data_IF_906431355219
#
_entry.id   IF_906431355219
#
_cell.length_a   1.000
_cell.length_b   1.000
_cell.length_c   1.000
_cell.angle_alpha   90.00
_cell.angle_beta   90.00
_cell.angle_gamma   90.00
#
_symmetry.space_group_name_H-M   'P 1'
#
loop_
_entity.id
_entity.type
_entity.pdbx_description
1 polymer ?
#
# COMPACT_ATOMS: atom_id res chain seq x y z
N UNK A 1 -24.59 28.83 31.20
CA UNK A 1 -24.65 29.71 29.29
C UNK A 1 -24.13 27.85 29.17
N UNK A 2 -25.54 27.36 28.32
CA UNK A 2 -25.45 25.97 27.64
C UNK A 2 -25.04 26.61 26.65
N UNK A 3 -23.78 26.10 25.95
CA UNK A 3 -22.86 26.10 24.59
C UNK A 3 -23.08 24.68 23.83
N UNK A 4 -24.40 24.72 23.19
CA UNK A 4 -24.26 23.90 22.52
C UNK A 4 -23.86 24.20 20.86
N UNK A 5 -22.42 23.77 20.66
CA UNK A 5 -21.72 23.90 20.09
C UNK A 5 -22.03 22.47 18.64
N UNK A 6 -22.90 22.75 17.54
CA UNK A 6 -22.88 21.49 16.83
C UNK A 6 -21.62 21.17 16.38
N UNK A 7 -21.29 19.84 16.25
CA UNK A 7 -20.59 19.11 16.02
C UNK A 7 -20.90 18.75 14.74
N UNK A 8 -19.95 19.44 13.86
CA UNK A 8 -20.15 18.46 12.03
C UNK A 8 -19.89 17.06 12.49
N UNK A 9 -20.81 16.16 11.23
CA UNK A 9 -21.04 14.51 11.42
C UNK A 9 -19.63 14.02 10.83
N UNK A 10 -18.79 13.15 11.30
CA UNK A 10 -17.12 12.65 11.01
C UNK A 10 -17.36 12.33 9.83
N UNK A 11 -18.58 12.10 9.00
CA UNK A 11 -18.25 11.96 7.85
C UNK A 11 -19.15 12.76 6.72
N UNK A 12 -18.69 14.06 7.31
CA UNK A 12 -18.83 15.20 6.25
C UNK A 12 -18.69 15.03 4.73
N UNK A 13 -19.51 15.30 3.88
CA UNK A 13 -18.84 15.17 2.49
C UNK A 13 -19.33 16.57 2.02
N UNK A 14 -18.07 16.85 0.83
CA UNK A 14 -18.44 18.13 0.10
C UNK A 14 -19.31 17.50 -1.30
N UNK A 15 -20.05 17.68 -1.79
CA UNK A 15 -21.15 17.10 -2.81
C UNK A 15 -21.47 17.83 -3.81
N UNK A 16 -20.69 17.85 -5.42
CA UNK A 16 -21.10 18.69 -6.51
C UNK A 16 -22.08 17.36 -7.33
N UNK A 17 -22.03 17.75 -8.79
CA UNK A 17 -22.48 17.04 -10.09
C UNK A 17 -21.48 15.83 -10.48
N UNK A 18 -21.87 15.04 -9.79
CA UNK A 18 -21.01 13.00 -9.80
C UNK A 18 -19.84 13.44 -9.34
N UNK A 19 -19.70 14.02 -8.30
CA UNK A 19 -18.27 13.95 -7.33
C UNK A 19 -18.55 14.11 -5.52
N UNK A 20 -18.09 13.48 -4.96
CA UNK A 20 -18.25 13.38 -3.23
C UNK A 20 -16.58 13.94 -3.07
N UNK A 21 -16.20 14.84 -2.55
CA UNK A 21 -15.12 14.75 -2.02
C UNK A 21 -15.29 14.94 -0.32
N UNK A 22 -14.71 13.60 0.29
CA UNK A 22 -14.82 13.58 2.17
C UNK A 22 -13.68 14.57 2.56
N UNK A 23 -14.29 14.56 3.74
CA UNK A 23 -13.51 15.83 4.39
C UNK A 23 -12.21 15.08 5.37
N UNK A 24 -11.10 15.36 5.33
CA UNK A 24 -10.32 15.56 6.53
C UNK A 24 -10.76 15.68 8.20
N UNK A 25 -10.20 14.70 9.32
CA UNK A 25 -10.61 15.23 10.08
C UNK A 25 -10.30 16.78 10.85
N UNK A 26 -11.66 16.92 11.08
CA UNK A 26 -11.63 18.55 11.73
C UNK A 26 -11.79 18.33 13.20
N UNK A 27 -11.67 19.71 14.07
CA UNK A 27 -11.89 19.93 15.34
C UNK A 27 -13.34 20.17 15.56
N UNK A 28 -13.87 20.81 14.54
CA UNK A 28 -15.19 20.95 14.67
C UNK A 28 -16.30 19.30 14.70
N UNK A 29 -15.48 18.33 14.09
CA UNK A 29 -16.27 16.97 14.36
C UNK A 29 -15.81 16.30 15.71
N UNK A 30 -15.57 16.58 16.45
CA UNK A 30 -15.56 16.58 17.84
C UNK A 30 -16.42 17.21 18.82
N UNK A 31 -17.13 16.80 19.61
CA UNK A 31 -18.22 17.22 20.22
C UNK A 31 -17.86 17.88 21.21
N UNK A 32 -17.89 19.17 21.59
CA UNK A 32 -17.45 19.87 22.73
C UNK A 32 -17.11 19.36 24.32
N UNK A 33 -18.47 18.67 24.70
CA UNK A 33 -17.78 18.18 25.54
C UNK A 33 -17.19 16.87 25.90
N UNK A 34 -16.80 16.42 24.54
CA UNK A 34 -15.15 15.39 24.91
C UNK A 34 -14.17 16.01 24.59
N UNK A 35 -13.89 17.37 24.28
CA UNK A 35 -12.72 18.26 24.63
C UNK A 35 -11.98 18.63 26.19
N UNK A 36 -13.02 18.17 27.11
CA UNK A 36 -12.96 18.40 28.92
C UNK A 36 -12.22 17.25 28.67
N UNK A 37 -12.35 15.91 28.49
CA UNK A 37 -11.22 14.79 28.18
C UNK A 37 -10.37 14.44 27.35
N UNK A 38 -9.18 14.81 27.66
CA UNK A 38 -8.19 14.93 26.09
C UNK A 38 -8.33 13.67 25.47
N UNK A 39 -9.72 13.76 25.21
CA UNK A 39 -9.77 12.57 23.62
C UNK A 39 -9.70 13.59 22.15
N UNK A 40 -8.47 14.09 21.60
CA UNK A 40 -8.77 13.79 20.88
C UNK A 40 -9.28 12.49 20.29
N UNK A 41 -10.17 13.29 18.83
CA UNK A 41 -11.13 11.62 18.16
C UNK A 41 -10.34 10.77 18.36
N UNK A 42 -10.45 9.28 18.49
CA UNK A 42 -9.38 8.29 19.20
C UNK A 42 -8.71 7.83 17.49
N UNK A 43 -7.37 8.32 17.72
CA UNK A 43 -6.66 8.53 16.02
C UNK A 43 -7.34 6.71 15.20
N UNK A 44 -7.69 7.12 14.10
CA UNK A 44 -8.00 5.95 13.18
C UNK A 44 -6.74 4.80 12.97
N UNK A 45 -6.85 3.63 13.23
CA UNK A 45 -5.80 2.82 12.69
C UNK A 45 -5.93 2.67 11.29
N UNK A 46 -4.67 2.76 10.45
CA UNK A 46 -4.59 2.52 9.15
C UNK A 46 -3.84 1.49 8.57
N UNK A 47 -3.80 0.75 7.63
CA UNK A 47 -2.69 -0.60 7.64
C UNK A 47 -2.66 -0.54 5.47
N UNK A 48 -1.44 -0.48 5.45
CA UNK A 48 -0.65 -0.46 4.01
C UNK A 48 0.01 -1.37 4.34
N UNK A 49 -0.08 -2.34 2.85
CA UNK A 49 0.85 -3.80 2.47
C UNK A 49 1.66 -3.01 1.16
N UNK A 50 2.83 -3.58 0.99
CA UNK A 50 3.62 -2.71 0.20
C UNK A 50 4.59 -4.11 -0.35
N UNK A 51 4.36 -4.54 -1.39
CA UNK A 51 5.20 -5.67 -1.93
C UNK A 51 5.84 -5.67 -2.84
N UNK A 52 6.92 -6.37 -2.69
CA UNK A 52 8.27 -5.88 -3.82
C UNK A 52 8.42 -7.52 -4.45
N UNK A 53 8.85 -7.61 -5.40
CA UNK A 53 8.90 -9.28 -6.15
C UNK A 53 10.43 -9.37 -6.26
N UNK A 54 10.79 -11.01 -6.51
CA UNK A 54 11.55 -11.31 -7.35
C UNK A 54 12.73 -11.47 -5.95
N UNK A 55 12.23 -11.26 -5.00
CA UNK A 55 13.50 -11.27 -3.51
C UNK A 55 14.55 -9.61 -3.58
N UNK A 56 15.33 -10.39 -2.70
CA UNK A 56 16.34 -8.83 -2.27
C UNK A 56 17.90 -9.54 -2.31
N UNK A 57 18.43 -9.02 -2.29
CA UNK A 57 20.09 -9.11 -1.96
C UNK A 57 20.11 -8.82 -0.23
N UNK A 58 19.64 -10.10 0.33
CA UNK A 58 19.46 -10.08 1.59
C UNK A 58 21.03 -9.56 2.71
N UNK A 59 22.01 -9.84 2.04
CA UNK A 59 23.50 -9.56 2.96
C UNK A 59 23.77 -7.82 2.79
N UNK A 60 22.68 -7.23 2.24
CA UNK A 60 22.51 -5.84 1.83
C UNK A 60 21.33 -4.87 2.29
N UNK A 61 20.06 -6.37 2.32
CA UNK A 61 19.33 -5.67 3.28
C UNK A 61 19.36 -5.73 4.53
N UNK A 62 19.60 -6.79 5.17
CA UNK A 62 19.66 -7.25 6.54
C UNK A 62 20.79 -5.73 7.45
N UNK A 63 20.43 -5.46 8.49
CA UNK A 63 21.59 -4.86 9.26
C UNK A 63 22.04 -5.62 10.41
N UNK A 64 23.42 -5.35 10.26
CA UNK A 64 24.50 -6.37 10.86
C UNK A 64 24.23 -6.07 12.37
N UNK A 65 23.82 -5.29 12.96
CA UNK A 65 23.27 -4.91 14.41
C UNK A 65 22.04 -4.94 15.23
N UNK A 66 21.48 -5.95 16.13
CA UNK A 66 20.10 -5.59 16.22
C UNK A 66 19.68 -4.90 17.56
N UNK A 67 18.47 -4.42 17.53
CA UNK A 67 18.27 -3.90 18.87
C UNK A 67 18.47 -2.14 18.22
N UNK A 68 18.08 -1.21 18.86
CA UNK A 68 18.00 0.22 18.82
C UNK A 68 19.17 0.87 18.29
N UNK A 69 20.57 -0.05 18.81
CA UNK A 69 21.57 0.50 18.00
C UNK A 69 22.39 -0.35 16.21
N UNK A 70 21.40 -0.19 15.53
CA UNK A 70 21.25 -0.59 14.11
C UNK A 70 21.79 0.15 13.67
N UNK A 71 22.50 0.30 12.76
CA UNK A 71 23.04 0.54 10.98
C UNK A 71 22.28 0.64 9.92
N UNK A 72 21.52 1.48 9.36
CA UNK A 72 21.05 1.07 8.32
C UNK A 72 22.04 0.16 6.99
N UNK A 73 21.47 -0.77 6.74
CA UNK A 73 22.03 -1.44 5.38
C UNK A 73 22.04 -0.66 4.50
N UNK A 74 22.60 -0.88 3.00
CA UNK A 74 22.93 -0.24 1.64
C UNK A 74 21.28 -0.15 1.27
N UNK A 75 20.36 -1.28 1.28
CA UNK A 75 19.34 -0.98 0.67
C UNK A 75 18.69 -0.11 1.76
N UNK A 76 18.18 -0.43 2.68
CA UNK A 76 17.12 0.35 3.47
C UNK A 76 17.68 2.04 3.85
N UNK A 77 19.42 2.02 3.54
CA UNK A 77 19.24 3.51 4.00
C UNK A 77 18.61 4.92 2.91
N UNK A 78 18.04 4.62 2.18
CA UNK A 78 17.34 5.73 1.85
C UNK A 78 15.59 6.28 2.81
N UNK A 79 15.74 5.26 3.59
CA UNK A 79 15.01 5.70 4.42
C UNK A 79 15.27 5.81 6.01
N UNK A 80 16.64 5.89 6.29
CA UNK A 80 17.09 6.12 7.59
C UNK A 80 16.55 7.32 7.87
N UNK A 81 16.18 8.44 7.30
CA UNK A 81 15.36 9.49 7.78
C UNK A 81 13.97 9.35 9.07
N UNK A 82 13.42 7.94 8.36
CA UNK A 82 12.72 7.85 9.15
C UNK A 82 12.66 6.69 10.37
N UNK A 83 14.05 6.48 10.60
CA UNK A 83 13.95 5.48 11.85
C UNK A 83 13.25 5.48 12.94
N UNK A 84 12.87 6.20 13.46
CA UNK A 84 12.19 6.52 14.65
C UNK A 84 10.51 5.70 14.57
N UNK A 85 9.91 5.79 13.18
CA UNK A 85 8.94 4.82 13.03
C UNK A 85 9.55 3.63 12.11
N UNK A 86 10.58 3.15 12.32
CA UNK A 86 10.45 1.82 11.35
C UNK A 86 11.09 0.40 12.21
N UNK A 87 10.73 -0.72 12.02
CA UNK A 87 11.10 -2.39 12.77
C UNK A 87 11.53 -3.20 11.33
N UNK A 88 12.80 -3.06 11.47
CA UNK A 88 13.26 -3.92 10.55
C UNK A 88 13.28 -5.49 11.02
N UNK A 89 12.58 -6.30 10.49
CA UNK A 89 12.31 -7.87 10.79
C UNK A 89 13.32 -8.74 10.33
N UNK A 90 14.18 -9.73 11.03
CA UNK A 90 14.92 -10.74 10.37
C UNK A 90 14.47 -12.12 10.91
N UNK A 91 15.03 -13.39 10.12
CA UNK A 91 15.05 -14.48 10.15
C UNK A 91 13.33 -14.80 10.11
N UNK A 92 12.11 -14.34 9.47
CA UNK A 92 11.18 -14.75 9.13
C UNK A 92 11.39 -15.98 7.55
N UNK A 93 10.37 -16.31 8.13
CA UNK A 93 10.01 -17.55 6.88
C UNK A 93 9.20 -17.82 6.51
N UNK A 94 8.38 -17.97 4.96
CA UNK A 94 7.04 -18.54 4.36
C UNK A 94 7.28 -20.01 3.43
N UNK A 95 7.28 -20.78 4.93
CA UNK A 95 7.29 -22.21 4.42
C UNK A 95 6.27 -22.89 3.61
N UNK A 96 4.86 -22.46 3.88
CA UNK A 96 4.20 -22.27 2.68
C UNK A 96 3.93 -21.88 1.53
N UNK A 97 5.06 -20.68 1.21
CA UNK A 97 5.78 -20.84 -0.16
C UNK A 97 6.42 -21.71 -1.18
N UNK A 98 7.23 -22.62 -0.11
CA UNK A 98 8.19 -23.80 -0.68
C UNK A 98 6.95 -24.82 -1.50
N UNK A 99 7.79 -25.68 -2.20
CA UNK A 99 6.99 -26.31 -3.51
C UNK A 99 6.76 -27.64 -2.56
N UNK A 100 5.34 -28.12 -2.33
CA UNK A 100 5.15 -29.27 -1.76
C UNK A 100 5.71 -30.50 -2.70
N UNK A 101 5.34 -31.56 -2.00
CA UNK A 101 6.09 -32.73 -2.43
C UNK A 101 5.22 -33.23 -3.80
N UNK A 102 6.32 -33.42 -5.08
CA UNK A 102 5.71 -33.32 -6.24
C UNK A 102 5.09 -32.19 -7.13
N UNK A 103 5.15 -30.61 -6.17
CA UNK A 103 4.93 -29.66 -7.15
C UNK A 103 5.74 -29.23 -7.83
N UNK A 104 6.82 -29.00 -7.60
CA UNK A 104 8.15 -28.34 -8.82
C UNK A 104 8.30 -27.20 -8.41
N UNK A 105 8.57 -26.48 -9.48
CA UNK A 105 8.93 -25.32 -9.67
C UNK A 105 7.09 -24.38 -9.78
N UNK A 106 7.02 -23.05 -9.78
CA UNK A 106 6.14 -22.36 -9.28
C UNK A 106 6.19 -21.31 -8.02
N UNK A 107 7.53 -20.69 -7.74
CA UNK A 107 7.71 -20.01 -6.88
C UNK A 107 7.01 -18.80 -6.47
N UNK A 108 7.34 -17.88 -7.84
CA UNK A 108 7.04 -16.65 -7.91
C UNK A 108 5.18 -17.02 -8.00
N UNK A 109 4.28 -17.65 -8.29
CA UNK A 109 2.83 -17.56 -8.26
C UNK A 109 2.59 -17.77 -6.52
N UNK A 110 3.37 -18.98 -5.79
CA UNK A 110 3.20 -19.36 -4.32
C UNK A 110 4.08 -17.99 -3.51
N UNK A 111 4.57 -17.71 -3.81
CA UNK A 111 5.22 -16.39 -3.35
C UNK A 111 4.53 -15.09 -3.07
N UNK A 112 3.92 -14.76 -4.29
CA UNK A 112 2.48 -13.80 -4.27
C UNK A 112 1.42 -14.12 -3.21
N UNK A 113 0.74 -15.15 -3.42
CA UNK A 113 -0.35 -15.93 -2.91
C UNK A 113 -0.14 -15.78 -1.55
N UNK A 114 0.72 -16.15 -0.97
CA UNK A 114 1.43 -16.44 0.30
C UNK A 114 1.55 -15.31 1.61
N UNK A 115 1.77 -14.51 0.83
CA UNK A 115 3.14 -13.12 1.34
C UNK A 115 1.37 -12.45 2.23
N UNK A 116 0.61 -12.67 2.49
CA UNK A 116 -0.66 -11.82 3.35
C UNK A 116 -1.80 -12.96 3.59
N UNK A 117 -1.45 -14.48 3.78
CA UNK A 117 -1.92 -15.64 3.88
C UNK A 117 -1.68 -16.30 4.33
N UNK A 118 -0.01 -16.64 4.54
CA UNK A 118 0.63 -17.60 5.63
C UNK A 118 -0.43 -19.00 4.75
N UNK A 119 -0.95 -19.27 3.83
CA UNK A 119 -1.38 -20.46 3.27
C UNK A 119 -0.84 -20.64 1.67
N UNK A 120 -0.39 -22.26 1.92
CA UNK A 120 -0.49 -22.75 0.29
C UNK A 120 -1.54 -22.57 -0.50
N UNK A 121 -1.05 -22.47 -1.69
CA UNK A 121 -2.05 -22.05 -2.89
C UNK A 121 -2.26 -23.18 -3.50
N UNK A 122 -3.82 -23.62 -3.60
CA UNK A 122 -3.93 -24.70 -4.49
C UNK A 122 -2.79 -24.53 -5.86
N UNK A 123 -2.48 -25.97 -6.28
CA UNK A 123 -1.64 -26.21 -7.33
C UNK A 123 -2.34 -25.81 -8.56
N UNK A 124 -3.11 -24.93 -9.53
CA UNK A 124 -4.24 -25.10 -10.33
C UNK A 124 -3.87 -24.32 -11.73
N UNK A 125 -4.02 -24.21 -13.02
CA UNK A 125 -4.00 -23.42 -14.12
C UNK A 125 -5.34 -22.90 -14.43
N UNK A 126 -6.21 -23.56 -13.47
CA UNK A 126 -7.87 -23.57 -14.46
C UNK A 126 -8.18 -21.95 -13.31
N UNK A 127 -9.66 -22.11 -13.37
CA UNK A 127 -10.68 -21.30 -12.39
C UNK A 127 -10.87 -21.62 -10.99
N UNK A 128 -10.59 -22.62 -10.95
CA UNK A 128 -10.99 -23.42 -9.24
C UNK A 128 -9.79 -22.38 -8.56
N UNK A 129 -9.28 -21.69 -8.56
CA UNK A 129 -7.93 -21.44 -7.76
C UNK A 129 -8.57 -21.03 -6.15
N UNK A 130 -7.59 -21.25 -5.34
CA UNK A 130 -7.73 -21.60 -3.94
C UNK A 130 -6.05 -20.80 -3.10
N UNK A 131 -6.24 -20.04 -2.59
CA UNK A 131 -5.39 -19.47 -1.54
C UNK A 131 -6.13 -19.49 0.14
N UNK A 132 -5.57 -18.58 0.64
CA UNK A 132 -6.35 -18.00 1.95
C UNK A 132 -6.90 -16.88 1.78
N UNK A 133 -8.08 -16.13 3.05
CA UNK A 133 -8.43 -14.92 2.91
C UNK A 133 -7.25 -13.82 3.51
N UNK A 134 -6.82 -13.08 2.82
CA UNK A 134 -5.91 -12.08 2.90
C UNK A 134 -5.84 -11.29 4.54
N UNK A 135 -4.92 -10.99 4.96
CA UNK A 135 -5.31 -10.03 6.58
C UNK A 135 -5.69 -8.59 6.11
N UNK A 136 -4.96 -8.07 4.57
CA UNK A 136 -5.75 -6.96 4.41
C UNK A 136 -7.35 -7.03 4.09
N UNK A 137 -7.70 -8.05 3.99
CA UNK A 137 -8.99 -8.38 3.67
C UNK A 137 -9.85 -8.98 5.53
N UNK A 138 -9.27 -9.54 6.07
CA UNK A 138 -9.69 -9.65 7.63
C UNK A 138 -9.99 -8.41 8.18
N UNK A 139 -8.42 -7.56 8.08
CA UNK A 139 -8.91 -5.89 8.06
C UNK A 139 -9.56 -4.94 7.54
N UNK A 140 -10.09 -5.56 6.31
CA UNK A 140 -10.79 -4.21 5.70
C UNK A 140 -12.65 -4.78 6.23
N UNK A 141 -12.86 -5.89 7.02
CA UNK A 141 -14.14 -6.77 7.28
C UNK A 141 -14.11 -5.57 8.55
N UNK A 142 -13.66 -5.39 9.36
CA UNK A 142 -13.44 -4.25 10.69
C UNK A 142 -13.41 -2.83 10.44
N UNK A 143 -12.28 -2.18 10.12
CA UNK A 143 -11.55 -0.94 9.93
C UNK A 143 -12.39 -0.42 8.52
N UNK A 144 -13.33 -1.31 7.55
CA UNK A 144 -13.74 -0.97 6.40
C UNK A 144 -15.13 -0.47 6.39
N UNK A 145 -15.56 -1.15 7.57
CA UNK A 145 -17.27 -0.78 7.66
C UNK A 145 -17.92 0.25 7.73
N UNK A 146 -16.75 1.13 8.72
CA UNK A 146 -17.29 2.78 7.99
C UNK A 146 -16.76 3.44 7.27
N UNK A 147 -16.15 3.33 5.92
CA UNK A 147 -15.54 3.61 4.88
C UNK A 147 -16.56 3.49 3.50
N UNK A 148 -15.99 4.67 2.21
CA UNK A 148 -16.55 4.23 1.83
C UNK A 148 -16.05 3.02 0.61
N UNK A 149 -14.64 3.27 0.31
CA UNK A 149 -14.21 1.81 0.19
C UNK A 149 -13.79 0.89 1.12
N UNK A 150 -14.10 -0.45 1.57
CA UNK A 150 -13.32 -1.29 2.54
C UNK A 150 -11.96 -1.61 2.44
N UNK A 151 -11.25 -1.36 1.24
CA UNK A 151 -9.64 -1.76 0.77
C UNK A 151 -9.55 -1.11 -0.76
N UNK A 152 -8.25 -1.01 -0.69
CA UNK A 152 -7.83 -0.07 -1.97
C UNK A 152 -6.59 -1.01 -2.44
N UNK A 153 -6.56 -1.70 -3.59
CA UNK A 153 -6.01 -2.47 -4.18
C UNK A 153 -5.14 -2.18 -5.10
N UNK A 154 -4.47 -2.08 -5.32
CA UNK A 154 -3.32 -1.00 -6.30
C UNK A 154 -2.07 -1.48 -6.51
N UNK A 155 -1.51 -1.76 -8.14
CA UNK A 155 -0.20 -2.10 -8.67
C UNK A 155 0.61 -0.70 -9.24
N UNK A 156 1.48 -0.74 -9.50
CA UNK A 156 2.35 -0.31 -10.65
C UNK A 156 2.87 -1.22 -12.04
N UNK A 157 2.74 -2.20 -12.02
CA UNK A 157 2.62 -2.93 -13.67
C UNK A 157 1.09 -3.38 -13.86
N UNK A 158 0.58 -3.25 -15.36
CA UNK A 158 -0.77 -4.10 -16.10
C UNK A 158 -0.23 -5.75 -15.76
N UNK A 159 -2.38 -6.31 -15.87
CA UNK A 159 -1.57 -7.43 -15.47
C UNK A 159 -2.48 -7.98 -17.06
N UNK A 160 -2.25 -8.01 -17.99
CA UNK A 160 -3.13 -8.59 -18.88
C UNK A 160 -3.02 -10.18 -19.71
N UNK A 161 -2.35 -10.62 -18.64
CA UNK A 161 -1.77 -12.34 -18.51
C UNK A 161 -3.11 -12.60 -17.91
N UNK A 162 -3.73 -13.96 -18.90
CA UNK A 162 -4.72 -14.71 -18.33
C UNK A 162 -4.41 -16.08 -18.53
N UNK A 163 -4.40 -16.64 -17.69
CA UNK A 163 -4.07 -18.20 -18.10
C UNK A 163 -3.38 -18.81 -17.23
N UNK A 164 -2.13 -19.56 -17.07
CA UNK A 164 -0.91 -19.95 -16.43
C UNK A 164 -0.44 -18.81 -16.64
N UNK A 165 0.68 -18.17 -15.72
CA UNK A 165 1.21 -17.17 -15.67
C UNK A 165 2.71 -17.88 -14.93
N UNK A 166 2.68 -18.74 -13.92
CA UNK A 166 3.66 -19.94 -13.86
C UNK A 166 3.48 -21.12 -13.57
N UNK A 167 4.30 -22.25 -13.58
CA UNK A 167 4.23 -23.78 -13.80
C UNK A 167 3.15 -23.82 -12.82
N UNK A 168 2.13 -24.83 -13.30
CA UNK A 168 0.97 -25.78 -12.87
C UNK A 168 0.54 -24.56 -11.71
N UNK A 169 0.32 -22.96 -11.87
CA UNK A 169 -0.81 -22.12 -11.26
C UNK A 169 -1.31 -21.29 -12.48
N UNK A 170 -2.48 -20.58 -11.97
CA UNK A 170 -3.45 -19.56 -12.57
C UNK A 170 -2.51 -17.84 -12.47
N UNK A 171 -2.83 -17.40 -13.41
CA UNK A 171 -2.08 -15.66 -13.13
C UNK A 171 -2.48 -15.22 -12.01
N UNK A 172 -4.10 -15.38 -11.38
CA UNK A 172 -4.54 -15.20 -10.64
C UNK A 172 -3.71 -15.02 -9.12
N UNK A 173 -2.57 -16.04 -8.88
CA UNK A 173 -1.97 -16.02 -8.29
C UNK A 173 -0.55 -14.78 -8.30
N UNK A 174 -0.39 -14.48 -9.19
CA UNK A 174 0.75 -13.56 -9.62
C UNK A 174 0.21 -12.29 -9.36
N UNK A 175 -1.09 -12.07 -9.88
CA UNK A 175 -1.52 -10.89 -10.31
C UNK A 175 -2.49 -10.21 -9.88
N UNK A 176 -2.28 -10.71 -8.06
CA UNK A 176 -3.02 -10.16 -7.04
C UNK A 176 -2.79 -10.64 -5.49
N UNK A 177 -2.05 -9.66 -4.64
CA UNK A 177 -2.16 -10.24 -3.35
C UNK A 177 -3.56 -10.11 -2.50
N UNK A 178 -4.32 -9.92 -2.57
CA UNK A 178 -5.59 -9.58 -1.65
C UNK A 178 -6.79 -10.41 -2.90
N UNK A 179 -7.43 -11.09 -1.38
CA UNK A 179 -7.83 -12.10 -1.74
C UNK A 179 -9.15 -11.74 -0.15
N UNK A 180 -10.18 -11.66 -0.62
CA UNK A 180 -11.59 -11.62 0.16
C UNK A 180 -11.88 -13.02 0.55
N UNK A 181 -11.95 -14.02 0.09
CA UNK A 181 -12.31 -15.16 0.25
C UNK A 181 -11.41 -16.54 0.06
N UNK A 182 -10.99 -17.20 0.69
CA UNK A 182 -10.32 -18.06 0.15
C UNK A 182 -9.96 -19.01 -1.45
N UNK A 183 -11.10 -18.37 -2.42
CA UNK A 183 -11.33 -18.40 -3.76
C UNK A 183 -11.94 -16.55 -4.69
N UNK A 184 -12.14 -16.16 -3.91
CA UNK A 184 -11.82 -14.72 -4.36
C UNK A 184 -10.71 -13.76 -4.50
N UNK A 185 -9.31 -13.89 -5.81
CA UNK A 185 -9.17 -12.73 -5.95
C UNK A 185 -9.63 -11.74 -5.84
N UNK A 186 -9.15 -10.40 -5.92
CA UNK A 186 -9.63 -8.93 -5.90
C UNK A 186 -8.15 -8.53 -6.65
N UNK A 187 -9.09 -7.84 -8.59
CA UNK A 187 -8.51 -6.87 -9.32
C UNK A 187 -7.34 -6.07 -8.61
N UNK A 188 -6.22 -5.88 -8.85
CA UNK A 188 -5.54 -4.90 -8.75
C UNK A 188 -5.58 -3.69 -9.32
N UNK A 189 -5.44 -2.32 -9.09
CA UNK A 189 -5.92 -1.12 -10.20
C UNK A 189 -4.47 -0.57 -10.23
N UNK A 190 -4.16 -0.38 -11.85
CA UNK A 190 -2.90 0.02 -12.43
C UNK A 190 -3.15 1.55 -12.77
N UNK A 191 -4.21 2.05 -13.22
CA UNK A 191 -4.40 3.18 -13.80
C UNK A 191 -4.65 4.21 -12.72
N UNK A 192 -4.24 5.58 -12.67
CA UNK A 192 -4.06 6.74 -11.57
C UNK A 192 -5.54 6.66 -11.54
N UNK A 193 -5.47 7.66 -12.82
CA UNK A 193 -6.74 8.16 -13.37
C UNK A 193 -8.07 7.31 -12.34
N UNK A 194 -8.15 6.20 -12.71
CA UNK A 194 -9.32 5.32 -12.52
C UNK A 194 -9.44 5.33 -11.21
N UNK A 195 -8.07 4.57 -10.10
CA UNK A 195 -7.80 5.01 -8.60
C UNK A 195 -8.48 6.51 -8.37
N UNK A 196 -8.28 7.85 -8.72
CA UNK A 196 -9.01 8.33 -8.47
C UNK A 196 -10.30 8.96 -8.75
N UNK A 197 -10.97 8.60 -9.85
CA UNK A 197 -12.32 8.46 -9.90
C UNK A 197 -13.17 7.34 -8.72
N UNK A 198 -12.31 6.41 -8.38
CA UNK A 198 -13.15 5.36 -7.80
C UNK A 198 -12.83 6.20 -5.85
N UNK A 199 -11.62 7.22 -5.87
CA UNK A 199 -12.00 7.84 -4.28
C UNK A 199 -12.55 8.50 -4.45
N UNK A 200 -13.06 10.04 -5.52
CA UNK A 200 -13.51 10.79 -5.69
C UNK A 200 -15.12 11.18 -6.17
N UNK A 201 -14.87 10.06 -7.47
CA UNK A 201 -16.02 10.06 -8.32
C UNK A 201 -17.44 9.58 -7.35
N UNK A 202 -18.37 10.06 -8.00
CA UNK A 202 -19.61 9.36 -7.76
C UNK A 202 -20.28 8.75 -8.49
N UNK A 203 -20.34 7.54 -8.49
CA UNK A 203 -20.65 6.16 -9.40
C UNK A 203 -21.58 6.60 -11.02
N UNK A 204 -20.80 7.64 -11.68
CA UNK A 204 -21.50 7.81 -12.93
C UNK A 204 -21.05 6.66 -14.01
N UNK A 205 -22.30 6.30 -14.74
CA UNK A 205 -21.52 5.74 -15.84
C UNK A 205 -20.59 5.88 -17.01
N UNK A 206 -19.89 4.80 -17.38
CA UNK A 206 -18.78 5.29 -18.16
C UNK A 206 -18.91 6.73 -19.01
N UNK A 207 -19.82 6.46 -19.59
CA UNK A 207 -20.31 7.23 -21.10
C UNK A 207 -20.43 9.13 -20.16
N UNK A 208 -20.94 9.33 -18.88
CA UNK A 208 -21.40 10.66 -17.89
C UNK A 208 -20.07 10.68 -17.52
N UNK A 209 -18.82 9.80 -17.23
CA UNK A 209 -17.55 9.80 -16.66
C UNK A 209 -16.70 10.84 -18.32
N UNK A 210 -16.90 10.31 -19.08
CA UNK A 210 -15.95 10.75 -20.17
C UNK A 210 -16.84 12.03 -20.78
N UNK A 211 -17.52 12.25 -20.80
CA UNK A 211 -18.22 13.60 -21.15
C UNK A 211 -17.58 14.78 -19.96
N UNK A 212 -17.76 14.06 -18.44
CA UNK A 212 -17.44 15.28 -17.83
C UNK A 212 -15.74 15.51 -17.84
N UNK A 213 -14.71 14.23 -18.02
CA UNK A 213 -13.60 14.42 -18.17
C UNK A 213 -13.19 15.34 -19.76
N UNK A 214 -13.84 15.53 -20.30
CA UNK A 214 -13.87 16.60 -21.58
C UNK A 214 -13.88 18.07 -21.00
N UNK A 215 -14.85 17.92 -20.55
CA UNK A 215 -15.21 19.64 -19.61
C UNK A 215 -13.99 19.56 -18.86
N UNK A 216 -13.19 20.92 -19.24
CA UNK A 216 -11.65 21.57 -18.52
C UNK A 216 -11.93 22.01 -17.19
N UNK A 217 -12.54 21.43 -16.66
CA UNK A 217 -13.49 21.62 -15.27
C UNK A 217 -12.84 20.86 -14.03
N UNK A 218 -12.04 21.45 -13.09
CA UNK A 218 -11.61 20.97 -12.07
C UNK A 218 -12.84 19.99 -11.12
N UNK A 219 -12.78 18.88 -10.68
CA UNK A 219 -13.63 18.26 -9.48
C UNK A 219 -14.07 19.07 -8.32
N UNK A 220 -13.06 19.83 -8.16
CA UNK A 220 -13.20 20.69 -6.79
C UNK A 220 -14.15 22.40 -7.77
N UNK A 221 -14.55 22.77 -8.37
CA UNK A 221 -15.11 23.52 -9.07
C UNK A 221 -16.23 23.59 -8.82
N UNK A 222 -16.70 22.11 -9.02
CA UNK A 222 -18.25 21.47 -8.79
C UNK A 222 -18.76 21.90 -7.14
N UNK A 223 -17.94 22.03 -6.62
CA UNK A 223 -17.87 22.21 -4.63
C UNK A 223 -17.61 23.23 -3.92
N UNK A 224 -17.40 24.34 -4.85
CA UNK A 224 -16.56 25.55 -4.03
C UNK A 224 -18.13 26.36 -3.66
N UNK A 225 -19.10 26.17 -3.62
CA UNK A 225 -20.24 26.87 -2.91
C UNK A 225 -20.72 26.28 -1.53
N UNK A 226 -20.21 24.65 -1.25
CA UNK A 226 -19.95 24.01 -0.42
C UNK A 226 -18.91 24.49 0.78
N UNK A 227 -17.35 24.59 0.03
CA UNK A 227 -16.46 24.50 0.63
C UNK A 227 -16.71 26.18 1.21
N UNK A 228 -17.81 27.52 0.52
CA UNK A 228 -17.55 29.03 1.24
C UNK A 228 -18.38 28.54 2.18
N UNK A 229 -19.69 27.57 2.17
CA UNK A 229 -20.55 27.48 3.62
C UNK A 229 -20.08 26.77 4.31
N UNK A 230 -19.23 25.38 4.27
CA UNK A 230 -18.36 25.23 4.89
C UNK A 230 -17.55 25.88 6.27
N UNK A 231 -16.78 26.91 5.61
CA UNK A 231 -15.88 27.63 6.04
C UNK A 231 -16.02 28.83 6.96
N UNK A 232 -17.36 29.30 7.10
CA UNK A 232 -18.19 29.84 7.50
C UNK A 232 -19.06 28.93 9.40
N UNK A 233 -18.36 27.89 9.22
CA UNK A 233 -19.24 26.99 10.11
C UNK A 233 -17.80 26.18 11.13
N UNK A 234 -16.57 26.78 10.84
CA UNK A 234 -15.36 25.99 11.20
C UNK A 234 -14.37 27.01 11.31
N UNK A 235 -13.36 26.46 12.32
CA UNK A 235 -12.50 27.23 13.23
C UNK A 235 -11.51 27.28 11.89
N UNK A 236 -10.68 28.68 12.36
CA UNK A 236 -8.99 28.92 11.56
C UNK A 236 -8.18 27.71 11.65
N UNK A 237 -8.00 26.88 12.59
CA UNK A 237 -7.50 25.52 12.27
C UNK A 237 -8.01 24.78 11.31
N UNK A 238 -9.50 24.36 11.50
CA UNK A 238 -10.37 23.22 10.42
C UNK A 238 -9.88 24.24 8.99
N UNK A 239 -10.09 25.54 8.63
CA UNK A 239 -10.22 26.19 7.92
C UNK A 239 -9.09 26.27 6.83
N UNK A 240 -7.83 26.22 7.67
CA UNK A 240 -6.38 25.57 7.07
C UNK A 240 -5.89 24.33 6.66
N UNK A 241 -6.96 23.41 7.79
CA UNK A 241 -6.55 22.00 7.03
C UNK A 241 -7.47 21.87 6.18
N UNK A 242 -8.64 22.14 5.72
CA UNK A 242 -9.51 22.03 4.22
C UNK A 242 -8.89 22.63 2.93
N UNK A 243 -8.58 23.77 3.79
CA UNK A 243 -7.37 24.58 2.45
C UNK A 243 -6.64 23.74 1.86
N UNK A 244 -5.42 23.13 2.65
CA UNK A 244 -4.35 22.32 2.66
C UNK A 244 -4.58 21.10 1.78
N UNK A 245 -5.65 20.27 2.23
CA UNK A 245 -6.50 19.23 1.75
C UNK A 245 -6.59 19.15 0.36
N UNK A 246 -7.55 20.55 0.30
CA UNK A 246 -8.23 20.40 -1.15
C UNK A 246 -7.10 21.22 -1.81
N UNK A 247 -6.36 22.41 -1.93
CA UNK A 247 -4.85 21.80 -2.62
C UNK A 247 -3.67 20.56 -3.13
N UNK A 248 -4.15 19.81 -2.17
CA UNK A 248 -3.38 18.22 -2.28
C UNK A 248 -4.08 17.92 -3.31
N UNK A 249 -5.57 17.67 -3.16
CA UNK A 249 -6.24 17.06 -4.24
C UNK A 249 -6.44 17.29 -5.52
N UNK A 250 -6.08 18.59 -5.65
CA UNK A 250 -6.42 19.83 -6.76
C UNK A 250 -4.97 19.13 -7.64
N UNK A 251 -3.36 19.50 -6.57
CA UNK A 251 -2.07 18.97 -7.31
C UNK A 251 -1.97 17.52 -7.83
N UNK A 252 -2.47 16.34 -7.29
CA UNK A 252 -3.50 15.16 -7.60
C UNK A 252 -3.71 15.05 -8.78
N UNK A 253 -5.30 15.56 -8.87
CA UNK A 253 -6.09 15.70 -10.10
C UNK A 253 -5.23 16.28 -11.30
N UNK A 254 -4.57 17.55 -11.24
CA UNK A 254 -3.47 18.03 -12.18
C UNK A 254 -2.54 16.91 -12.84
N UNK A 255 -1.87 16.59 -11.74
CA UNK A 255 -0.98 15.19 -12.26
C UNK A 255 -2.06 14.30 -12.66
N UNK A 256 -3.07 13.49 -12.52
CA UNK A 256 -3.77 12.72 -13.75
C UNK A 256 -3.95 13.38 -14.60
N UNK A 257 -4.68 14.44 -14.79
CA UNK A 257 -4.96 15.02 -16.58
C UNK A 257 -3.75 15.09 -16.62
N UNK A 258 -2.55 15.70 -16.54
CA UNK A 258 -1.51 15.81 -17.63
C UNK A 258 -0.53 14.51 -18.11
N UNK A 259 -1.12 13.47 -17.03
CA UNK A 259 -0.73 12.42 -17.62
C UNK A 259 -1.45 11.68 -18.50
N UNK A 260 -2.68 11.57 -18.51
CA UNK A 260 -3.98 11.33 -19.33
C UNK A 260 -3.65 12.12 -20.74
N UNK A 261 -3.39 13.54 -21.04
CA UNK A 261 -2.96 14.53 -22.01
C UNK A 261 -1.99 14.04 -22.58
N UNK A 262 -0.53 13.82 -22.11
CA UNK A 262 0.56 13.18 -22.77
C UNK A 262 0.52 11.55 -23.61
N UNK A 263 -0.59 10.53 -22.82
CA UNK A 263 -0.70 9.79 -23.72
C UNK A 263 -1.83 9.94 -24.94
N UNK A 264 -3.10 11.13 -24.79
CA UNK A 264 -3.73 10.94 -26.06
C UNK A 264 -2.29 12.32 -27.25
N UNK A 265 -1.14 12.28 -26.88
CA UNK A 265 -0.57 12.79 -27.56
C UNK A 265 0.50 11.91 -28.67
N UNK A 266 0.46 10.87 -28.09
CA UNK A 266 1.47 9.56 -28.42
C UNK A 266 0.78 8.45 -29.46
N UNK A 267 -0.12 9.40 -30.90
CA UNK A 267 -1.16 7.63 -30.97
C UNK A 267 0.24 7.36 -32.30
N UNK A 268 0.70 6.26 -32.05
CA UNK A 268 0.91 5.46 -33.47
C UNK A 268 1.69 4.46 -32.08
N UNK A 269 1.48 3.67 -31.21
CA UNK A 269 1.86 2.44 -30.48
C UNK A 269 0.83 2.14 -29.93
N UNK A 270 -0.05 0.77 -30.52
CA UNK A 270 -0.76 -0.46 -30.48
C UNK A 270 -1.28 -0.79 -28.61
N UNK A 271 -0.52 -0.62 -27.84
CA UNK A 271 0.25 -1.47 -26.65
C UNK A 271 0.30 -0.99 -25.51
N UNK A 272 0.11 0.35 -25.14
CA UNK A 272 0.00 0.88 -23.83
C UNK A 272 -0.78 1.49 -23.54
N UNK A 273 -1.95 1.18 -21.90
CA UNK A 273 -2.92 1.73 -21.48
C UNK A 273 -2.91 2.99 -21.37
N UNK A 274 -4.21 3.76 -22.18
CA UNK A 274 -3.92 5.12 -21.68
C UNK A 274 -4.10 5.83 -20.14
N UNK A 275 -3.45 6.45 -19.70
CA UNK A 275 -3.48 6.42 -17.84
C UNK A 275 -2.60 6.39 -17.56
N UNK A 276 -1.29 6.04 -18.06
CA UNK A 276 -0.36 5.07 -17.13
C UNK A 276 0.77 5.97 -17.05
N UNK A 277 1.33 6.97 -16.26
CA UNK A 277 2.73 7.50 -16.40
C UNK A 277 3.71 6.87 -17.40
N UNK A 278 4.63 7.36 -18.27
CA UNK A 278 5.57 6.64 -19.13
C UNK A 278 6.88 6.46 -17.82
N UNK A 279 7.02 7.43 -17.12
CA UNK A 279 8.09 6.50 -16.06
C UNK A 279 7.45 6.50 -14.76
N UNK A 280 8.03 5.42 -14.76
CA UNK A 280 7.60 3.89 -13.35
C UNK A 280 7.77 4.92 -12.15
N UNK A 281 8.90 5.85 -11.97
CA UNK A 281 8.85 6.94 -10.61
C UNK A 281 7.83 7.62 -10.81
N UNK A 282 7.27 8.58 -11.59
CA UNK A 282 6.11 9.07 -11.01
C UNK A 282 4.91 8.49 -11.45
N UNK A 283 4.55 7.30 -11.82
CA UNK A 283 3.45 6.16 -11.67
C UNK A 283 3.83 6.11 -10.16
N UNK A 284 4.70 5.38 -9.52
CA UNK A 284 4.41 4.70 -8.27
C UNK A 284 4.58 5.78 -6.95
N UNK A 285 5.22 6.62 -7.40
CA UNK A 285 4.81 8.41 -6.17
C UNK A 285 3.36 8.69 -6.84
N UNK A 286 2.60 9.10 -8.05
CA UNK A 286 1.53 9.45 -7.90
C UNK A 286 0.53 8.33 -7.33
N UNK A 287 0.50 7.22 -7.23
CA UNK A 287 0.07 5.78 -6.83
C UNK A 287 -0.21 5.82 -5.19
N UNK A 288 1.17 6.05 -4.52
CA UNK A 288 1.49 6.50 -3.06
C UNK A 288 0.75 7.81 -2.52
N UNK A 289 0.72 8.79 -3.67
CA UNK A 289 -0.06 10.21 -3.05
C UNK A 289 -1.44 9.79 -3.16
N UNK A 290 -2.04 9.44 -4.26
CA UNK A 290 -3.51 8.55 -3.83
C UNK A 290 -4.02 7.75 -2.85
N UNK A 291 -2.86 6.84 -2.41
CA UNK A 291 -3.65 6.25 -0.65
C UNK A 291 -3.12 7.64 0.37
N UNK A 292 -2.53 7.97 -0.17
CA UNK A 292 -2.32 9.32 1.14
C UNK A 292 -3.05 9.84 1.29
N UNK A 293 -3.64 10.78 0.12
CA UNK A 293 -5.16 11.13 0.11
C UNK A 293 -6.75 10.50 0.31
N UNK A 294 -6.24 9.08 0.11
CA UNK A 294 -7.72 7.81 0.62
C UNK A 294 -7.30 7.84 2.20
N UNK A 295 -6.34 7.73 2.83
CA UNK A 295 -5.94 7.84 3.69
C UNK A 295 -6.39 9.35 5.19
N UNK A 296 -6.29 10.49 4.43
CA UNK A 296 -6.41 11.32 4.63
C UNK A 296 -7.88 11.72 5.00
N UNK A 297 -8.70 11.59 3.83
CA UNK A 297 -9.85 11.48 3.66
C UNK A 297 -10.93 10.45 3.95
N UNK A 298 -9.74 9.38 4.84
CA UNK A 298 -10.91 8.30 5.46
C UNK A 298 -11.68 7.95 4.53
N UNK A 299 -11.49 7.77 3.40
CA UNK A 299 -12.15 7.11 2.22
C UNK A 299 -11.85 5.63 2.54
N UNK A 300 -10.86 4.72 2.49
CA UNK A 300 -10.10 3.74 3.20
C UNK A 300 -9.32 3.92 4.13
N UNK A 301 -8.92 2.87 5.00
CA UNK A 301 -8.31 2.65 6.08
C UNK A 301 -7.62 1.39 5.69
N UNK A 302 -7.38 0.43 4.63
CA UNK A 302 -6.35 -0.69 4.34
C UNK A 302 -6.34 -0.34 2.60
N UNK A 303 -4.71 -0.68 2.57
CA UNK A 303 -4.48 -0.33 1.40
C UNK A 303 -3.15 -1.77 0.94
N UNK A 304 -3.45 -2.30 -0.29
CA UNK A 304 -2.03 -3.17 -0.58
C UNK A 304 -2.22 -2.63 -1.79
N UNK A 305 -0.74 -2.60 -2.24
CA UNK A 305 -0.13 -2.17 -3.42
C UNK A 305 1.08 -3.35 -3.62
N UNK A 306 1.42 -3.79 -4.90
CA UNK A 306 2.22 -4.33 -5.28
C UNK A 306 3.38 -3.52 -6.15
N UNK A 307 4.24 -3.03 -6.15
CA UNK A 307 5.22 -2.33 -6.76
C UNK A 307 5.73 -3.01 -8.05
N UNK A 308 5.88 -3.88 -8.34
CA UNK A 308 5.99 -4.89 -9.32
C UNK A 308 5.38 -6.49 -8.99
N UNK A 309 5.00 -7.05 -10.13
CA UNK A 309 4.66 -8.45 -9.99
C UNK A 309 5.77 -9.34 -10.09
N UNK A 310 5.40 -10.46 -9.35
CA UNK A 310 6.42 -11.45 -9.72
C UNK A 310 6.53 -12.31 -10.61
N UNK A 311 7.81 -12.19 -11.40
CA UNK A 311 8.71 -12.69 -12.33
C UNK A 311 8.95 -11.39 -13.51
N UNK A 312 8.85 -10.00 -12.66
CA UNK A 312 8.61 -9.12 -13.65
C UNK A 312 9.52 -8.65 -14.59
N UNK A 313 9.82 -8.66 -16.09
CA UNK A 313 10.20 -8.41 -16.85
C UNK A 313 10.81 -6.52 -17.03
N UNK A 314 10.22 -6.09 -16.31
CA UNK A 314 10.78 -3.96 -16.08
C UNK A 314 12.20 -3.95 -15.80
N UNK A 315 12.63 -2.94 -17.16
CA UNK A 315 13.82 -2.45 -16.46
C UNK A 315 14.00 -1.06 -16.18
N UNK A 316 15.00 -0.85 -15.50
CA UNK A 316 15.70 0.69 -14.74
C UNK A 316 16.28 1.24 -15.27
N UNK A 317 15.98 1.69 -16.44
CA UNK A 317 17.15 2.41 -16.97
C UNK A 317 17.31 3.57 -16.79
N UNK A 318 16.32 4.43 -15.93
CA UNK A 318 16.92 6.00 -15.35
C UNK A 318 17.89 5.81 -14.25
N UNK A 319 18.12 4.23 -13.64
CA UNK A 319 18.96 4.35 -12.64
C UNK A 319 20.05 3.26 -13.09
N UNK A 320 20.26 3.01 -14.37
CA UNK A 320 21.59 2.49 -15.00
C UNK A 320 21.03 1.00 -15.08
N UNK A 321 19.86 0.01 -14.65
CA UNK A 321 19.75 -0.78 -15.14
C UNK A 321 18.65 -1.24 -16.29
N UNK A 322 19.39 -1.44 -17.21
CA UNK A 322 18.30 -1.58 -18.37
C UNK A 322 18.31 -3.12 -18.42
N UNK A 323 18.53 -3.92 -17.92
CA UNK A 323 18.20 -5.56 -17.58
C UNK A 323 16.86 -5.43 -16.99
N UNK A 324 16.31 -6.47 -17.21
CA UNK A 324 15.04 -7.09 -17.10
C UNK A 324 15.20 -7.64 -15.52
N UNK A 325 14.33 -7.09 -14.65
CA UNK A 325 14.36 -7.69 -13.35
C UNK A 325 14.50 -8.85 -12.27
N UNK A 326 13.77 -9.77 -13.08
CA UNK A 326 13.40 -11.19 -13.08
C UNK A 326 14.83 -11.85 -13.74
N UNK A 327 15.31 -11.53 -14.70
CA UNK A 327 16.41 -12.17 -15.45
C UNK A 327 17.65 -11.57 -14.45
N UNK A 328 17.91 -10.45 -13.58
CA UNK A 328 19.08 -10.36 -12.82
C UNK A 328 19.08 -10.89 -11.58
N UNK A 329 17.52 -11.04 -11.21
CA UNK A 329 17.39 -12.10 -9.76
C UNK A 329 17.61 -13.09 -9.72
N UNK A 330 17.66 -13.60 -10.79
CA UNK A 330 18.63 -14.85 -11.25
C UNK A 330 20.19 -14.61 -11.56
N UNK A 331 20.86 -13.78 -10.42
CA UNK A 331 22.36 -13.32 -10.58
C UNK A 331 23.32 -14.34 -10.87
N UNK A 332 23.21 -15.58 -10.53
CA UNK A 332 24.12 -17.14 -10.47
C UNK A 332 25.24 -16.65 -9.67
N UNK A 333 25.33 -16.14 -8.81
CA UNK A 333 26.51 -15.09 -7.69
C UNK A 333 27.77 -14.61 -8.52
N UNK A 334 26.83 -13.61 -9.82
CA UNK A 334 27.49 -12.56 -10.55
C UNK A 334 27.27 -11.25 -10.02
N UNK A 335 28.96 -10.95 -9.40
CA UNK A 335 29.26 -9.56 -8.63
C UNK A 335 28.37 -8.16 -9.24
N UNK A 336 28.34 -8.48 -10.92
CA UNK A 336 27.54 -7.33 -11.23
C UNK A 336 26.35 -7.33 -11.19
N UNK A 337 25.45 -8.60 -11.37
CA UNK A 337 23.92 -8.43 -11.24
C UNK A 337 23.66 -8.32 -9.91
N UNK A 338 24.55 -8.76 -9.31
CA UNK A 338 24.03 -8.63 -7.44
C UNK A 338 24.09 -7.01 -7.33
N UNK A 339 25.06 -6.05 -7.84
CA UNK A 339 25.09 -4.62 -7.54
C UNK A 339 23.51 -4.41 -8.39
N UNK A 340 23.80 -4.86 -9.52
CA UNK A 340 22.30 -4.25 -10.38
C UNK A 340 20.90 -4.64 -9.64
N UNK A 341 20.36 -5.90 -8.99
CA UNK A 341 19.46 -6.43 -8.33
C UNK A 341 19.64 -5.39 -7.02
N UNK A 342 20.61 -5.33 -6.24
CA UNK A 342 20.46 -4.17 -4.80
C UNK A 342 20.07 -3.18 -5.12
N UNK A 343 20.74 -2.41 -6.20
CA UNK A 343 20.56 -0.93 -6.24
C UNK A 343 18.35 -1.32 -7.01
N UNK A 344 18.15 -1.99 -7.62
CA UNK A 344 16.87 -2.08 -7.72
C UNK A 344 16.03 -2.05 -6.00
N UNK A 345 16.27 -2.88 -5.66
CA UNK A 345 15.93 -3.06 -4.31
C UNK A 345 15.84 -1.93 -3.56
N UNK A 346 17.32 -0.91 -3.46
CA UNK A 346 17.52 0.39 -3.05
C UNK A 346 16.61 1.40 -3.41
N UNK A 347 16.46 1.68 -5.10
CA UNK A 347 15.35 2.28 -5.56
C UNK A 347 13.96 1.93 -5.00
N UNK A 348 13.50 0.29 -5.09
CA UNK A 348 12.09 0.42 -4.63
C UNK A 348 12.11 0.99 -3.13
N UNK A 349 12.98 0.79 -2.36
CA UNK A 349 12.95 1.42 -0.74
C UNK A 349 12.82 2.86 -0.63
N UNK A 350 13.86 3.67 -2.11
CA UNK A 350 13.47 5.05 -1.45
C UNK A 350 12.06 5.41 -2.23
N UNK A 351 11.08 4.36 -3.15
CA UNK A 351 10.08 4.95 -3.62
C UNK A 351 9.38 4.99 -2.36
N UNK A 352 9.33 3.84 -1.52
CA UNK A 352 8.75 3.71 -0.44
C UNK A 352 8.59 4.79 0.67
N UNK A 353 9.99 5.17 0.52
CA UNK A 353 10.50 6.95 1.31
C UNK A 353 9.29 8.10 1.05
N UNK A 354 9.33 8.37 -0.19
CA UNK A 354 7.95 9.21 -0.73
C UNK A 354 7.31 9.11 0.00
N UNK A 355 6.74 7.55 0.31
CA UNK A 355 5.43 7.60 0.48
C UNK A 355 4.95 7.48 2.44
N UNK A 356 6.73 7.56 2.76
CA UNK A 356 6.80 7.70 4.41
C UNK A 356 6.70 9.01 4.58
N UNK A 357 7.25 9.85 3.72
CA UNK A 357 7.11 11.31 3.82
C UNK A 357 6.04 12.01 3.32
N UNK A 358 4.77 11.75 2.45
CA UNK A 358 3.44 11.98 2.64
C UNK A 358 2.75 11.83 3.52
N UNK A 359 3.13 10.73 4.09
CA UNK A 359 2.07 10.16 5.42
C UNK A 359 2.67 10.97 6.60
N UNK A 360 4.36 11.39 7.22
CA UNK A 360 4.70 12.43 7.83
C UNK A 360 4.44 13.41 8.05
N UNK A 361 3.94 14.10 6.81
CA UNK A 361 3.82 16.14 6.42
C UNK A 361 2.33 15.69 6.39
N UNK A 362 1.33 14.92 6.38
CA UNK A 362 -0.32 14.92 6.59
C UNK A 362 -0.85 14.70 7.92
N UNK A 363 -0.96 16.29 8.26
CA UNK A 363 -1.31 16.39 9.89
C UNK A 363 -2.51 15.00 10.30
N UNK A 364 -2.80 14.35 11.27
CA UNK A 364 -4.03 13.38 11.62
C UNK A 364 -4.25 13.45 12.86
N UNK A 365 -5.42 14.10 13.55
CA UNK A 365 -5.61 14.56 15.06
C UNK A 365 -4.97 14.84 15.60
N UNK A 366 -3.91 14.49 16.45
CA UNK A 366 -3.10 14.22 17.87
C UNK A 366 -1.36 14.23 17.01
N UNK A 367 -1.44 13.73 15.79
CA UNK A 367 0.18 13.31 15.20
C UNK A 367 0.02 13.10 13.96
N UNK A 368 0.27 12.71 12.71
CA UNK A 368 0.32 12.74 10.96
C UNK A 368 0.05 11.12 11.29
N UNK A 369 -0.62 11.17 9.41
CA UNK A 369 -0.96 9.97 9.05
C UNK A 369 -0.06 8.68 9.52
N UNK A 370 1.42 8.72 9.20
CA UNK A 370 2.28 8.32 9.66
C UNK A 370 2.33 7.30 11.54
N UNK A 371 2.07 8.34 12.10
CA UNK A 371 1.75 8.17 13.47
C UNK A 371 0.65 7.15 13.91
N UNK A 372 -0.44 7.18 12.39
CA UNK A 372 -1.53 6.49 13.25
C UNK A 372 -1.91 5.90 12.71
N UNK A 373 -0.59 4.87 11.01
CA UNK A 373 -0.54 3.95 10.10
C UNK A 373 0.27 2.91 10.74
N UNK A 374 0.08 1.44 10.06
CA UNK A 374 1.17 0.73 10.65
C UNK A 374 1.42 -0.08 9.10
N UNK A 375 2.05 -0.07 8.38
CA UNK A 375 2.93 -0.23 7.04
C UNK A 375 3.41 -1.59 7.07
N UNK A 376 3.55 -2.43 6.34
CA UNK A 376 4.05 -3.91 5.97
C UNK A 376 4.93 -3.59 4.89
N UNK A 377 6.16 -3.47 4.74
CA UNK A 377 6.79 -3.74 3.20
C UNK A 377 7.81 -4.81 2.70
N UNK A 378 8.02 -5.50 1.98
CA UNK A 378 9.00 -6.71 1.93
C UNK A 378 8.61 -7.62 0.68
N UNK A 379 8.49 -8.97 0.05
CA UNK A 379 8.25 -9.66 -0.29
C UNK A 379 8.45 -11.17 0.51
N UNK A 380 7.78 -12.31 -0.46
CA UNK A 380 8.16 -13.77 0.08
C UNK A 380 8.83 -14.29 -0.57
N UNK A 381 9.84 -13.40 -1.47
CA UNK A 381 11.42 -14.46 -2.18
C UNK A 381 12.40 -14.02 -1.21
N UNK A 382 13.31 -14.87 -0.73
CA UNK A 382 14.21 -14.10 -0.01
C UNK A 382 15.28 -13.87 -0.98
N UNK A 383 16.26 -15.28 -1.39
CA UNK A 383 17.10 -14.85 -2.41
C UNK A 383 16.39 -15.01 -4.00
N UNK A 384 16.57 -14.17 -4.79
CA UNK A 384 15.78 -14.73 -6.12
C UNK A 384 16.82 -15.65 -6.89
N UNK A 385 17.84 -15.64 -7.26
CA UNK A 385 18.51 -16.54 -7.63
C UNK A 385 18.64 -18.03 -7.15
N UNK A 386 17.59 -18.18 -5.75
CA UNK A 386 17.58 -19.53 -5.21
C UNK A 386 16.45 -20.18 -5.40
N UNK A 387 15.35 -18.99 -5.54
CA UNK A 387 13.79 -18.72 -4.52
C UNK A 387 13.41 -19.15 -3.56
N UNK A 388 14.20 -18.84 -2.28
CA UNK A 388 14.27 -19.20 -0.94
C UNK A 388 13.27 -18.32 -0.46
N UNK A 389 12.17 -18.87 0.41
CA UNK A 389 11.20 -18.17 1.46
C UNK A 389 12.06 -17.62 2.63
N UNK A 390 12.61 -17.92 3.00
CA UNK A 390 13.61 -17.22 4.25
C UNK A 390 15.25 -17.23 4.16
N UNK A 391 15.66 -16.09 4.79
CA UNK A 391 14.73 -15.41 5.49
C UNK A 391 14.72 -14.17 4.70
N UNK A 392 13.47 -13.92 5.10
CA UNK A 392 12.48 -12.79 4.46
C UNK A 392 13.08 -11.17 4.53
N UNK A 393 12.61 -10.61 3.45
CA UNK A 393 12.66 -9.25 4.00
C UNK A 393 11.54 -8.19 4.20
N UNK A 394 11.64 -8.15 5.18
CA UNK A 394 10.37 -7.82 6.24
C UNK A 394 10.76 -6.24 6.82
N UNK A 395 10.32 -5.52 6.23
CA UNK A 395 9.97 -4.02 7.44
C UNK A 395 8.75 -3.83 7.52
N UNK A 396 8.67 -3.04 8.60
CA UNK A 396 7.51 -2.35 9.33
C UNK A 396 7.55 -1.20 9.50
N UNK A 397 6.52 0.07 9.08
CA UNK A 397 6.77 1.57 9.20
C UNK A 397 5.73 1.98 9.59
N UNK A 398 5.85 3.31 10.55
CA UNK A 398 4.55 3.79 11.02
C UNK A 398 4.42 3.57 12.87
N UNK A 399 3.62 3.95 13.61
CA UNK A 399 3.00 4.35 14.98
C UNK A 399 2.10 3.43 15.29
N UNK A 400 1.75 2.91 14.48
CA UNK A 400 -0.13 2.25 14.96
C UNK A 400 -0.52 2.71 15.93
N UNK A 401 -0.95 4.36 15.76
CA UNK A 401 -1.90 4.52 16.52
C UNK A 401 -1.09 4.51 18.30
N UNK A 402 0.58 4.74 18.38
CA UNK A 402 1.24 4.33 18.93
C UNK A 402 1.33 2.95 19.76
N UNK A 403 0.70 2.38 19.16
CA UNK A 403 0.95 0.93 19.30
C UNK A 403 2.56 -0.26 18.98
N UNK A 404 2.84 0.58 17.76
CA UNK A 404 4.23 0.16 17.54
C UNK A 404 5.53 0.66 18.02
N UNK A 405 6.94 0.67 18.43
CA UNK A 405 7.55 1.24 18.75
C UNK A 405 8.67 1.32 17.91
N UNK A 406 9.20 2.42 17.09
CA UNK A 406 10.01 1.65 16.08
C UNK A 406 11.11 2.21 16.40
N UNK A 407 12.54 2.69 15.68
CA UNK A 407 14.20 2.44 15.74
C UNK A 407 14.70 1.61 15.78
N UNK A 408 14.38 0.10 15.94
CA UNK A 408 14.95 -1.38 15.90
C UNK A 408 14.84 -2.18 15.28
N UNK A 409 15.88 -2.99 14.84
CA UNK A 409 16.25 -4.64 13.88
C UNK A 409 15.64 -5.40 15.09
N UNK A 410 14.48 -6.05 15.18
CA UNK A 410 14.15 -7.15 15.72
C UNK A 410 15.10 -8.78 14.85
N UNK A 411 15.13 -9.28 15.65
CA UNK A 411 15.77 -10.71 15.35
C UNK A 411 14.64 -12.12 15.75
N UNK A 412 13.97 -12.92 14.92
CA UNK A 412 13.35 -13.80 15.58
C UNK A 412 13.97 -15.14 15.40
N UNK A 413 13.77 -16.38 16.12
CA UNK A 413 14.29 -17.60 15.95
C UNK A 413 14.14 -18.05 14.76
N UNK A 414 15.20 -18.87 14.16
CA UNK A 414 15.15 -18.90 12.84
C UNK A 414 13.80 -19.91 12.02
N UNK A 415 13.53 -19.37 10.81
CA UNK A 415 11.95 -19.92 10.46
C UNK A 415 11.10 -19.56 11.04
N UNK A 416 11.11 -18.59 11.83
CA UNK A 416 9.66 -18.14 12.35
C UNK A 416 8.81 -17.84 11.37
N UNK A 417 7.82 -18.16 11.26
CA UNK A 417 6.80 -18.20 10.51
C UNK A 417 6.35 -16.55 9.95
N UNK A 418 6.19 -15.90 8.64
CA UNK A 418 6.28 -14.38 8.64
C UNK A 418 4.94 -13.97 8.96
N UNK A 419 3.65 -15.05 9.39
CA UNK A 419 2.21 -15.28 9.71
C UNK A 419 2.32 -14.96 10.72
N UNK A 420 3.18 -14.83 11.57
CA UNK A 420 3.29 -14.45 12.89
C UNK A 420 3.33 -13.27 13.04
N UNK A 421 4.26 -12.52 12.43
CA UNK A 421 3.99 -10.40 11.96
C UNK A 421 2.58 -10.02 11.30
N UNK A 422 1.68 -11.00 10.69
CA UNK A 422 0.47 -10.46 10.37
C UNK A 422 -0.65 -11.19 11.43
N UNK A 423 -0.72 -11.77 12.14
CA UNK A 423 -1.46 -11.91 13.81
C UNK A 423 -0.90 -10.53 14.42
N UNK A 424 0.36 -10.12 14.30
CA UNK A 424 0.99 -9.12 15.49
C UNK A 424 0.05 -7.74 15.00
N UNK A 425 0.20 -7.38 13.42
CA UNK A 425 -0.09 -6.61 12.48
C UNK A 425 -1.53 -6.19 12.98
N UNK A 426 -2.58 -7.23 12.47
CA UNK A 426 -4.04 -7.23 12.90
C UNK A 426 -4.15 -6.44 14.62
N UNK A 427 -3.49 -7.31 15.26
CA UNK A 427 -3.57 -7.01 16.90
C UNK A 427 -3.58 -5.42 16.92
N UNK A 428 -2.27 -4.68 16.47
CA UNK A 428 -1.91 -3.86 17.03
C UNK A 428 -2.71 -2.38 15.69
N UNK A 429 -3.50 -3.27 14.79
CA UNK A 429 -4.74 -2.43 14.36
C UNK A 429 -5.76 -2.58 15.08
N UNK A 430 -5.79 -3.26 15.99
CA UNK A 430 -6.96 -2.92 16.63
C UNK A 430 -8.27 -3.95 16.36
N UNK A 431 -7.70 -4.86 15.24
CA UNK A 431 -8.70 -5.97 14.68
C UNK A 431 -8.62 -7.55 15.37
N UNK A 432 -9.81 -7.71 15.75
CA UNK A 432 -10.09 -8.93 16.59
C UNK A 432 -10.15 -10.12 15.98
N UNK A 433 -8.47 -10.54 15.49
CA UNK A 433 -8.00 -11.29 14.74
C UNK A 433 -8.06 -12.51 15.15
N UNK A 434 -8.35 -14.00 14.26
CA UNK A 434 -8.28 -15.00 14.28
C UNK A 434 -6.94 -15.36 15.23
N UNK A 435 -6.85 -16.02 15.95
CA UNK A 435 -5.92 -16.87 16.85
C UNK A 435 -4.72 -17.06 16.42
N UNK A 436 -4.52 -17.90 14.95
CA UNK A 436 -4.04 -18.25 14.04
C UNK A 436 -4.38 -17.49 12.51
N UNK A 437 -3.57 -17.20 11.70
CA UNK A 437 -3.83 -17.13 10.05
C UNK A 437 -2.57 -18.02 9.54
N UNK A 438 -2.77 -18.72 8.42
CA UNK A 438 -2.14 -19.68 7.56
C UNK A 438 -1.16 -20.71 8.61
N UNK A 439 0.46 -20.24 8.69
CA UNK A 439 0.71 -21.12 9.11
C UNK A 439 1.44 -20.42 10.37
N UNK A 440 1.07 -19.43 10.78
CA UNK A 440 1.31 -18.56 12.69
C UNK A 440 1.32 -20.24 13.33
N UNK A 441 2.08 -19.43 14.28
CA UNK A 441 2.32 -20.34 15.73
C UNK A 441 1.93 -19.47 16.80
N UNK A 442 1.34 -18.32 16.38
CA UNK A 442 1.43 -16.81 17.50
C UNK A 442 1.61 -15.84 17.06
N UNK A 443 1.80 -14.83 18.19
CA UNK A 443 2.24 -13.39 17.73
C UNK A 443 3.75 -12.90 17.17
N UNK A 444 4.28 -12.29 16.94
CA UNK A 444 5.64 -12.25 16.79
C UNK A 444 5.79 -11.51 18.45
N UNK A 445 7.17 -12.56 18.78
CA UNK A 445 7.12 -11.56 20.63
C UNK A 445 8.25 -10.72 20.15
N UNK A 446 7.96 -9.45 21.02
CA UNK A 446 8.82 -8.16 21.15
C UNK A 446 8.23 -7.28 20.31
N UNK A 447 7.14 -7.34 19.05
CA UNK A 447 7.00 -6.54 18.45
C UNK A 447 6.13 -5.54 18.68
#
# INVERSE_FOLDING_TARGET
>A
MIITKMALPRRTFLRGLGVTVALPLLDAMVPALTAASKTAAAPVSRLGFVYIPNGAIMDRWTPAKVGKAFEFSPILKPIEAHRDRLVVVSNLASRPAEAAEGEGSGDHARASAVWLTGVHPKRTEGADVRGGKTIDQIAADELGRDTQLRSLEIAAEDFTAVGGCDIGYACSYVNTLSWRTPTTPLPMQTDPRVVFERLFGEGLGAEQRRRQLTQDHSILDTIVEQIGGLRKRIGATDGIRVTEYLDSVREVERRVRKMGARADEHIELPTMPVGVPDLYDDHVKLMYDLVALAFQADVTRVSTFMLAREASTRTYNHIGVPDPHHAISHHGNAPDKIEKHAKINAYHVSLFGHFLDRLKATPDGDGTLLDHSLLLYGGCISNGNLHTHSPLPVLLAGGACGQLEGGRHLTSAADTPMANVLVSILEKAGVSAAEHIGDSTGRLADL
#
